data_IF_227763240757
#
_entry.id   IF_227763240757
#
_cell.length_a   1.000
_cell.length_b   1.000
_cell.length_c   1.000
_cell.angle_alpha   90.00
_cell.angle_beta   90.00
_cell.angle_gamma   90.00
#
_symmetry.space_group_name_H-M   'P 1'
#
loop_
_entity.id
_entity.type
_entity.pdbx_description
1 polymer ?
#
# COMPACT_ATOMS: atom_id res chain seq x y z
N UNK A 1 2.63 -6.83 -4.57
CA UNK A 1 2.35 -5.93 -3.42
C UNK A 1 3.46 -7.19 -2.36
N UNK A 2 3.79 -5.70 -1.67
CA UNK A 2 4.87 -6.26 0.13
C UNK A 2 3.92 -5.29 1.13
N UNK A 3 4.09 -6.24 2.50
CA UNK A 3 3.76 -5.43 3.37
C UNK A 3 4.56 -6.26 4.17
N UNK A 4 4.92 -4.73 5.04
CA UNK A 4 6.06 -5.00 6.09
C UNK A 4 5.48 -4.54 7.43
N UNK A 5 5.32 -5.62 8.86
CA UNK A 5 4.80 -4.80 9.62
C UNK A 5 6.05 -4.69 10.63
N UNK A 6 5.98 -3.15 11.36
CA UNK A 6 6.89 -3.27 12.38
C UNK A 6 6.71 -2.13 13.65
N UNK A 7 6.22 -2.56 14.70
CA UNK A 7 6.13 -2.04 15.66
C UNK A 7 5.06 -1.27 15.61
N UNK A 8 5.06 0.34 15.83
CA UNK A 8 3.20 1.11 15.05
C UNK A 8 3.97 1.30 13.79
N UNK A 9 4.50 0.81 12.51
CA UNK A 9 4.66 1.34 11.23
C UNK A 9 3.75 -0.17 10.50
N UNK A 10 3.36 0.16 9.41
CA UNK A 10 2.81 -0.55 8.29
C UNK A 10 3.20 0.21 7.20
N UNK A 11 3.95 -0.83 6.55
CA UNK A 11 4.62 -0.60 5.38
C UNK A 11 4.32 -1.46 4.20
N UNK A 12 3.51 -0.61 3.16
CA UNK A 12 2.94 -1.37 1.73
C UNK A 12 3.83 -0.98 0.71
N UNK A 13 4.32 -1.77 -0.31
CA UNK A 13 5.18 -1.54 -1.38
C UNK A 13 4.59 -2.13 -2.51
N UNK A 14 3.83 -1.43 -3.74
CA UNK A 14 3.40 -1.96 -4.54
C UNK A 14 4.61 -1.70 -6.27
N UNK A 15 4.17 -2.71 -7.18
CA UNK A 15 5.02 -2.50 -8.23
C UNK A 15 4.79 -1.49 -9.43
N UNK A 16 4.98 -0.62 -10.70
CA UNK A 16 4.53 0.06 -11.42
C UNK A 16 3.55 -0.37 -12.31
N UNK A 17 3.17 -1.66 -12.20
CA UNK A 17 2.31 -2.38 -12.82
C UNK A 17 1.18 -2.13 -12.36
N UNK A 18 1.08 -2.24 -10.98
CA UNK A 18 -0.21 -2.70 -9.78
C UNK A 18 -0.21 -0.95 -9.33
N UNK A 19 0.66 -0.15 -9.36
CA UNK A 19 0.07 1.22 -9.72
C UNK A 19 -0.55 1.90 -10.73
N UNK A 20 0.07 1.59 -11.64
CA UNK A 20 -0.83 1.87 -12.85
C UNK A 20 -2.62 1.28 -13.02
N UNK A 21 -2.42 -0.08 -11.96
CA UNK A 21 -3.82 -0.34 -11.78
C UNK A 21 -4.46 0.13 -10.91
N UNK A 22 -4.13 0.71 -9.56
CA UNK A 22 -4.80 1.76 -8.38
C UNK A 22 -5.06 3.09 -9.27
N UNK A 23 -4.18 4.05 -10.38
CA UNK A 23 -4.48 5.23 -10.97
C UNK A 23 -5.54 4.94 -11.93
N UNK A 24 -5.89 4.17 -12.68
CA UNK A 24 -7.06 3.59 -13.33
C UNK A 24 -8.01 2.80 -12.56
N UNK A 25 -8.43 3.44 -11.38
CA UNK A 25 -9.03 3.15 -10.30
C UNK A 25 -9.55 1.45 -9.97
N UNK A 26 -8.66 0.89 -10.09
CA UNK A 26 -8.56 -0.33 -9.96
C UNK A 26 -8.14 -0.83 -8.22
N UNK A 27 -8.37 -1.90 -7.76
CA UNK A 27 -7.84 -2.25 -6.38
C UNK A 27 -6.39 -3.60 -6.61
N UNK A 28 -5.77 -3.16 -5.81
CA UNK A 28 -4.69 -4.03 -5.73
C UNK A 28 -4.57 -4.88 -4.90
N UNK A 29 -4.92 -6.42 -4.75
CA UNK A 29 -5.00 -7.49 -4.03
C UNK A 29 -3.58 -8.28 -3.81
N UNK A 30 -3.75 -8.35 -2.45
CA UNK A 30 -2.56 -9.73 -1.40
C UNK A 30 -3.18 -10.50 -0.69
N UNK A 31 -2.83 -11.68 -1.02
CA UNK A 31 -3.29 -13.12 -0.48
C UNK A 31 -2.27 -13.84 -0.09
N UNK A 32 -1.50 -13.90 1.44
CA UNK A 32 -0.66 -14.88 1.76
C UNK A 32 -1.59 -16.00 2.58
N UNK A 33 -1.02 -17.23 1.97
CA UNK A 33 -1.68 -18.35 3.18
C UNK A 33 -0.74 -18.79 3.97
N UNK A 34 -0.62 -18.49 5.74
CA UNK A 34 0.24 -18.42 6.04
C UNK A 34 -0.14 -20.55 6.74
N UNK A 35 0.64 -21.20 6.42
CA UNK A 35 0.15 -22.54 6.43
C UNK A 35 -1.14 -23.11 6.54
N UNK A 36 -1.38 -24.14 7.26
CA UNK A 36 -2.88 -24.42 7.59
C UNK A 36 -3.33 -23.61 8.78
N UNK A 37 -2.59 -22.41 9.53
CA UNK A 37 -3.29 -21.09 10.43
C UNK A 37 -4.16 -20.40 10.07
N UNK A 38 -4.15 -19.71 8.48
CA UNK A 38 -4.91 -18.80 8.39
C UNK A 38 -4.67 -18.36 7.23
N UNK A 39 -5.56 -17.54 6.50
CA UNK A 39 -5.12 -16.88 5.07
C UNK A 39 -5.52 -15.03 5.40
N UNK A 40 -4.23 -14.75 5.00
CA UNK A 40 -4.28 -13.15 5.38
C UNK A 40 -4.78 -12.42 4.12
N UNK A 41 -5.56 -11.84 3.93
CA UNK A 41 -5.84 -10.76 2.69
C UNK A 41 -5.49 -9.60 2.85
N UNK A 42 -4.96 -8.51 1.99
CA UNK A 42 -5.16 -7.37 1.94
C UNK A 42 -5.32 -6.40 0.82
N UNK A 43 -6.35 -5.66 0.30
CA UNK A 43 -6.71 -4.60 -0.68
C UNK A 43 -6.21 -3.17 -0.73
N UNK A 44 -6.58 -2.88 -1.79
CA UNK A 44 -5.45 -1.42 -1.85
C UNK A 44 -5.88 -0.78 -2.52
N UNK A 45 -6.96 0.62 -2.27
CA UNK A 45 -7.38 1.40 -3.28
C UNK A 45 -7.63 2.41 -3.06
N UNK A 46 -7.15 3.77 -3.98
CA UNK A 46 -7.89 4.56 -4.21
C UNK A 46 -9.32 5.36 -3.99
N UNK A 47 -8.99 6.56 -2.86
CA UNK A 47 -10.16 7.24 -2.72
C UNK A 47 -9.76 8.70 -2.88
N UNK A 48 -11.28 8.86 -3.02
CA UNK A 48 -10.84 11.00 -3.78
C UNK A 48 -11.30 11.53 -1.91
N UNK A 49 -11.02 10.72 -0.86
CA UNK A 49 -10.71 11.54 0.49
C UNK A 49 -9.44 11.98 0.73
N UNK A 50 -9.02 13.00 1.45
CA UNK A 50 -7.36 13.07 1.83
C UNK A 50 -7.25 12.99 2.85
N UNK A 51 -7.47 11.43 3.50
CA UNK A 51 -7.61 10.94 4.49
C UNK A 51 -7.09 9.84 3.90
N UNK A 52 -6.02 8.58 4.73
CA UNK A 52 -6.12 7.40 4.43
C UNK A 52 -6.24 6.97 5.39
N UNK A 53 -6.78 5.70 5.39
CA UNK A 53 -7.52 4.55 6.12
C UNK A 53 -7.52 3.16 6.09
N UNK A 54 -7.30 2.85 7.23
CA UNK A 54 -7.42 1.21 7.27
C UNK A 54 -8.49 0.17 7.70
N UNK A 55 -8.99 -0.40 7.57
CA UNK A 55 -10.02 -0.97 7.75
C UNK A 55 -10.40 -2.51 7.67
N UNK A 56 -11.24 -3.12 8.31
CA UNK A 56 -11.41 -4.76 8.05
C UNK A 56 -11.43 -5.78 8.55
N UNK A 57 -10.82 -7.00 8.94
CA UNK A 57 -10.62 -7.77 10.07
C UNK A 57 -9.50 -7.95 10.28
N UNK A 58 -8.70 -8.80 11.08
CA UNK A 58 -7.35 -9.16 11.77
C UNK A 58 -6.93 -10.26 10.52
N UNK A 59 -7.90 -11.11 9.92
CA UNK A 59 -7.49 -11.37 8.63
C UNK A 59 -7.51 -10.65 7.58
N UNK A 60 -8.64 -10.08 7.50
CA UNK A 60 -8.48 -8.86 5.77
C UNK A 60 -8.91 -7.39 5.92
N UNK A 61 -7.68 -7.17 5.25
CA UNK A 61 -7.38 -5.53 5.67
C UNK A 61 -8.04 -4.98 4.07
N UNK A 62 -8.91 -3.74 4.40
CA UNK A 62 -8.54 -2.88 3.39
C UNK A 62 -7.92 -1.32 3.98
N UNK A 63 -6.94 -1.07 2.57
CA UNK A 63 -6.29 0.05 2.85
C UNK A 63 -6.61 0.86 1.79
N UNK A 64 -6.78 2.22 2.32
CA UNK A 64 -7.19 2.96 1.74
C UNK A 64 -6.43 4.43 1.25
N UNK A 65 -6.08 4.50 0.73
CA UNK A 65 -4.89 6.04 0.42
C UNK A 65 -5.80 7.32 -0.78
N UNK A 66 -5.53 8.28 -0.45
CA UNK A 66 -5.62 9.81 -0.71
C UNK A 66 -5.10 9.43 -2.87
N UNK A 67 -6.38 9.50 -3.27
CA UNK A 67 -5.96 9.60 -4.65
C UNK A 67 -5.09 10.38 -5.34
N UNK A 68 -5.40 12.02 -5.00
CA UNK A 68 -4.67 12.94 -5.09
C UNK A 68 -3.38 12.78 -5.23
N UNK A 69 -3.11 11.96 -3.62
CA UNK A 69 -1.62 12.19 -2.99
C UNK A 69 -0.59 11.31 -3.43
N UNK A 70 -1.11 9.97 -4.33
CA UNK A 70 -0.84 8.82 -4.71
C UNK A 70 -0.12 9.17 -5.98
N UNK A 71 -1.48 10.15 -6.89
CA UNK A 71 -1.00 10.62 -8.38
C UNK A 71 0.28 11.73 -8.19
N UNK A 72 0.20 12.59 -7.50
CA UNK A 72 1.32 13.26 -7.46
C UNK A 72 2.29 12.92 -7.00
N UNK A 73 2.00 11.82 -5.96
CA UNK A 73 3.92 11.23 -6.05
C UNK A 73 4.19 9.69 -7.28
N UNK A 74 3.06 9.27 -7.65
CA UNK A 74 3.39 8.66 -8.86
C UNK A 74 4.22 9.66 -10.18
N UNK A 75 3.67 10.45 -10.19
CA UNK A 75 4.38 12.07 -11.50
C UNK A 75 5.63 12.51 -10.85
N UNK A 76 6.55 12.24 -9.60
CA UNK A 76 7.77 12.20 -8.74
C UNK A 76 8.56 10.74 -9.25
N UNK A 77 7.71 10.21 -9.66
CA UNK A 77 9.10 9.01 -9.64
C UNK A 77 9.83 8.69 -10.66
N UNK A 78 11.49 8.18 -11.09
CA UNK A 78 11.52 7.47 -9.53
C UNK A 78 12.10 7.99 -8.44
N UNK A 79 11.26 8.03 -7.24
CA UNK A 79 11.71 8.53 -6.13
C UNK A 79 12.22 7.30 -5.06
N UNK A 80 12.94 7.97 -4.35
CA UNK A 80 13.37 7.54 -2.51
C UNK A 80 12.57 7.49 -1.52
N UNK A 81 11.79 8.45 -1.90
CA UNK A 81 10.69 9.32 -0.78
C UNK A 81 9.25 8.41 -1.31
N UNK A 82 9.16 7.70 -0.41
CA UNK A 82 7.70 7.04 -0.09
C UNK A 82 6.43 8.11 0.32
N UNK A 83 5.21 7.88 0.38
CA UNK A 83 4.13 8.54 0.98
C UNK A 83 4.30 8.06 2.35
N UNK A 84 3.77 9.02 3.37
CA UNK A 84 3.72 8.56 4.94
C UNK A 84 2.44 9.42 5.26
N UNK A 85 1.45 8.15 6.07
CA UNK A 85 -0.16 8.68 6.60
C UNK A 85 0.17 8.28 8.22
N UNK A 86 -0.69 9.03 8.72
CA UNK A 86 -0.53 8.61 10.68
C UNK A 86 -2.52 8.62 10.34
N UNK A 87 -2.64 7.07 10.58
CA UNK A 87 -3.79 6.58 11.14
C UNK A 87 -4.25 6.47 12.51
N UNK A 88 -4.98 7.87 13.21
CA UNK A 88 -4.99 7.69 14.34
C UNK A 88 -5.82 6.46 14.81
N UNK A 89 -5.58 5.88 16.41
CA UNK A 89 -5.79 4.15 16.93
C UNK A 89 -6.96 4.82 17.70
N UNK A 90 -7.80 5.62 17.47
CA UNK A 90 -9.02 6.38 18.74
C UNK A 90 -8.70 6.61 20.02
N UNK A 91 -7.93 5.72 20.96
CA UNK A 91 -8.03 5.60 22.07
C UNK A 91 -6.04 5.81 22.04
N UNK A 92 -5.70 6.82 22.84
CA UNK A 92 -3.99 7.47 23.02
C UNK A 92 -3.08 7.96 22.38
N UNK A 93 -2.03 8.10 22.32
CA UNK A 93 -0.83 8.38 21.68
C UNK A 93 -0.37 7.43 20.69
N UNK A 94 -0.55 6.49 20.70
CA UNK A 94 -0.08 5.65 19.47
C UNK A 94 -0.37 5.36 18.02
N UNK A 95 -0.54 6.44 17.31
CA UNK A 95 -0.84 6.36 16.19
C UNK A 95 -0.28 5.59 15.22
N UNK A 96 -0.73 4.28 14.56
CA UNK A 96 0.01 3.69 13.29
C UNK A 96 0.27 4.64 11.81
N UNK A 97 1.79 4.47 11.63
CA UNK A 97 2.39 5.08 10.34
C UNK A 97 2.24 4.12 9.22
N UNK A 98 1.47 4.60 8.51
CA UNK A 98 1.51 4.30 7.20
C UNK A 98 2.24 4.43 6.24
N UNK A 99 3.11 3.65 5.37
CA UNK A 99 4.24 4.03 4.57
C UNK A 99 3.48 3.45 3.46
N UNK A 100 3.53 4.45 2.34
CA UNK A 100 3.33 3.64 0.63
C UNK A 100 4.51 4.10 0.06
N UNK A 101 4.93 2.98 -0.87
CA UNK A 101 5.89 2.98 -1.59
C UNK A 101 6.22 2.04 -3.04
N UNK A 102 6.26 2.74 -4.20
CA UNK A 102 6.56 1.87 -5.75
C UNK A 102 8.35 1.58 -5.74
N UNK A 103 8.23 0.08 -6.13
CA UNK A 103 9.32 -0.26 -5.92
C UNK A 103 9.55 0.04 -8.09
N UNK A 104 10.33 0.84 -8.33
CA UNK A 104 10.55 1.61 -9.73
C UNK A 104 11.41 0.54 -10.05
N UNK A 105 11.92 -0.33 -9.32
CA UNK A 105 13.43 -1.46 -10.04
C UNK A 105 12.77 -2.91 -10.64
N UNK A 106 10.84 -2.86 -10.60
CA UNK A 106 10.68 -4.02 -11.44
C UNK A 106 10.67 -3.97 -12.76
N UNK A 107 10.83 -2.61 -13.34
CA UNK A 107 10.74 -2.33 -14.82
C UNK A 107 12.36 -2.45 -15.52
N UNK A 108 13.53 -2.92 -14.07
CA UNK A 108 14.83 -2.91 -15.33
C UNK A 108 14.56 -4.16 -15.65
N UNK A 109 14.20 -5.26 -14.57
CA UNK A 109 14.19 -6.80 -14.33
C UNK A 109 13.40 -7.39 -15.66
N UNK A 110 11.99 -6.93 -15.55
CA UNK A 110 11.59 -7.47 -16.92
C UNK A 110 11.93 -6.76 -18.19
N UNK A 111 12.84 -5.98 -18.44
CA UNK A 111 14.03 -5.89 -19.88
C UNK A 111 14.75 -6.55 -20.31
N UNK A 112 15.14 -7.35 -19.13
CA UNK A 112 16.43 -8.40 -18.82
C UNK A 112 15.81 -9.41 -19.47
N UNK A 113 14.51 -9.61 -19.24
CA UNK A 113 13.85 -10.93 -19.72
C UNK A 113 12.91 -11.12 -20.69
N UNK A 114 13.42 -10.43 -21.68
CA UNK A 114 12.87 -10.26 -22.58
C UNK A 114 13.62 -10.67 -24.20
#
# INVERSE_FOLDING_TARGET
MKLQIEGQSLRVRIGEAELAQLLAGGAVQSQTRLASAFTMECALRLVEDDEARLSGRADAWLIELPGNAVREHAARLPTREGLTFVLPTGDGDDALELLFDVDVRDSVRQRRSS
#
